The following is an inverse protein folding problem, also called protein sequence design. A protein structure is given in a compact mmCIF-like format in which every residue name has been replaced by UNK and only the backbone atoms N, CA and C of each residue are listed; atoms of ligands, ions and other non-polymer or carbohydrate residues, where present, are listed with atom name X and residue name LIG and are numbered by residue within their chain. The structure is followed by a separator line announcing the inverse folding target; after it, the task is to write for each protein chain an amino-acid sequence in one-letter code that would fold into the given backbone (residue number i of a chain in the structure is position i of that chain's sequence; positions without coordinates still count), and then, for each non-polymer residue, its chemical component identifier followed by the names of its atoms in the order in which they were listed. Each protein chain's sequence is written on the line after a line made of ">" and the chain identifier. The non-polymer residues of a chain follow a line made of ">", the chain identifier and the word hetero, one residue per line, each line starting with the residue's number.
data_IF_738831368762
#
_entry.id   IF_738831368762
#
_cell.length_a   1.000
_cell.length_b   1.000
_cell.length_c   1.000
_cell.angle_alpha   90.00
_cell.angle_beta   90.00
_cell.angle_gamma   90.00
#
_symmetry.space_group_name_H-M   'P 1'
#
loop_
_entity.id
_entity.type
_entity.pdbx_description
1 polymer ?
#
# COMPACT_ATOMS: atom_id res chain seq x y z
N UNK A 1 2.68 13.05 -10.76
CA UNK A 1 3.33 11.59 -11.03
C UNK A 1 4.35 11.39 -9.56
N UNK A 2 5.47 12.64 -9.05
CA UNK A 2 5.89 12.49 -7.62
C UNK A 2 5.24 10.99 -6.66
N UNK A 3 3.71 11.16 -6.72
CA UNK A 3 3.01 10.15 -6.27
C UNK A 3 3.17 8.77 -6.54
N UNK A 4 2.87 8.67 -7.68
CA UNK A 4 3.05 7.37 -8.36
C UNK A 4 4.32 6.26 -8.46
N UNK A 5 5.85 7.23 -8.60
CA UNK A 5 6.82 6.29 -7.75
C UNK A 5 6.47 5.62 -6.55
N UNK A 6 5.91 7.18 -5.55
CA UNK A 6 5.41 6.63 -4.22
C UNK A 6 4.34 5.24 -3.82
N UNK A 7 3.40 5.08 -4.53
CA UNK A 7 2.13 4.20 -4.75
C UNK A 7 3.11 2.81 -4.70
N UNK A 8 4.17 2.96 -5.90
CA UNK A 8 4.53 1.68 -6.35
C UNK A 8 5.27 1.01 -5.15
N UNK A 9 5.78 2.02 -4.73
CA UNK A 9 7.06 2.03 -3.78
C UNK A 9 6.44 1.30 -1.97
N UNK A 10 4.96 2.36 -1.70
CA UNK A 10 4.79 2.56 -0.31
C UNK A 10 3.73 1.80 -0.20
N UNK A 11 3.14 0.47 -1.02
CA UNK A 11 2.75 -0.63 -0.97
C UNK A 11 3.66 -2.08 -0.59
N UNK A 12 4.61 -1.85 -1.04
CA UNK A 12 5.66 -2.86 -1.16
C UNK A 12 6.81 -2.86 0.41
N UNK A 13 6.82 -1.86 1.08
CA UNK A 13 7.40 -1.47 2.02
C UNK A 13 6.93 -1.97 3.76
N UNK A 14 5.17 -2.14 3.52
CA UNK A 14 4.76 -2.63 4.82
C UNK A 14 4.98 -4.14 4.84
N UNK A 15 4.43 -4.99 3.93
CA UNK A 15 4.64 -6.44 4.20
C UNK A 15 6.27 -7.05 4.25
N UNK A 16 7.02 -6.18 3.82
CA UNK A 16 8.47 -6.37 4.32
C UNK A 16 8.44 -6.27 5.74
N UNK A 17 8.25 -5.08 6.34
CA UNK A 17 8.16 -4.25 7.85
C UNK A 17 7.54 -4.84 8.59
N UNK A 18 6.69 -5.71 8.49
CA UNK A 18 5.49 -6.32 9.25
C UNK A 18 6.86 -7.94 10.03
N UNK A 19 7.29 -8.31 8.94
CA UNK A 19 8.25 -9.34 9.79
C UNK A 19 9.72 -8.57 9.88
N UNK A 20 10.02 -7.39 9.56
CA UNK A 20 11.62 -6.75 9.41
C UNK A 20 11.82 -6.18 10.71
N UNK A 21 11.52 -5.34 11.08
CA UNK A 21 11.70 -4.20 12.26
C UNK A 21 11.06 -3.61 13.06
N UNK A 22 11.42 -4.18 14.96
CA UNK A 22 11.00 -3.08 15.56
C UNK A 22 9.38 -4.27 16.84
N UNK A 23 8.82 -4.93 16.04
CA UNK A 23 7.97 -6.03 17.19
C UNK A 23 8.54 -7.11 17.39
N UNK A 24 9.76 -7.13 18.02
CA UNK A 24 9.92 -8.42 18.14
C UNK A 24 10.65 -8.71 19.57
N UNK A 25 10.05 -9.74 20.39
CA UNK A 25 10.49 -9.86 22.22
C UNK A 25 12.32 -10.35 21.95
N UNK A 26 12.64 -10.03 23.65
CA UNK A 26 14.08 -10.23 23.47
C UNK A 26 14.78 -11.57 23.78
N UNK A 27 13.60 -12.85 23.54
CA UNK A 27 14.11 -13.94 23.59
C UNK A 27 14.93 -14.94 22.47
N UNK A 28 16.13 -15.88 22.80
CA UNK A 28 16.28 -16.58 21.82
C UNK A 28 17.29 -15.87 20.54
N UNK A 29 18.10 -15.05 20.98
CA UNK A 29 18.54 -14.10 19.94
C UNK A 29 19.89 -15.57 19.44
N UNK A 30 20.35 -15.74 18.07
CA UNK A 30 20.63 -16.69 17.34
C UNK A 30 21.57 -15.42 16.85
N UNK A 31 23.27 -15.15 17.20
CA UNK A 31 23.53 -14.13 16.87
C UNK A 31 24.25 -14.72 15.35
N UNK A 32 23.83 -13.88 14.34
CA UNK A 32 24.35 -14.46 12.88
C UNK A 32 26.21 -13.52 13.09
N UNK A 33 26.60 -14.70 12.12
CA UNK A 33 27.87 -14.12 12.41
C UNK A 33 28.03 -12.97 11.71
N UNK A 34 28.47 -12.32 11.85
CA UNK A 34 29.60 -10.59 11.21
C UNK A 34 30.23 -11.19 10.20
N UNK A 35 29.24 -11.76 8.67
CA UNK A 35 29.87 -12.15 7.95
C UNK A 35 28.85 -12.60 6.57
N UNK A 36 29.48 -12.53 5.59
CA UNK A 36 28.94 -13.58 4.51
C UNK A 36 27.88 -14.49 4.78
N UNK A 37 26.78 -15.09 4.67
CA UNK A 37 26.39 -15.96 4.71
C UNK A 37 26.01 -16.50 3.42
N UNK A 38 26.44 -18.11 3.01
CA UNK A 38 26.18 -18.91 2.30
C UNK A 38 24.79 -19.69 2.49
N UNK A 39 24.11 -19.61 1.38
CA UNK A 39 22.85 -20.76 1.46
C UNK A 39 22.97 -21.69 0.01
N UNK A 40 23.03 -22.45 0.67
CA UNK A 40 22.68 -23.75 -0.28
C UNK A 40 21.72 -24.44 -0.39
N UNK A 41 21.16 -24.59 -1.83
CA UNK A 41 19.58 -25.27 -1.83
C UNK A 41 20.32 -26.47 -2.34
N UNK A 42 20.06 -28.27 -1.59
CA UNK A 42 19.91 -29.44 -2.25
C UNK A 42 18.51 -30.04 -2.58
N UNK A 43 18.82 -30.83 -4.12
CA UNK A 43 17.38 -31.31 -4.81
C UNK A 43 16.81 -31.97 -3.87
N UNK A 44 17.44 -32.45 -2.64
CA UNK A 44 16.20 -33.43 -1.57
C UNK A 44 16.07 -32.16 -0.52
N UNK A 45 16.12 -31.44 -0.39
CA UNK A 45 15.76 -30.14 0.68
C UNK A 45 14.17 -30.46 1.05
N UNK A 46 14.15 -30.54 2.29
CA UNK A 46 12.32 -30.69 2.24
C UNK A 46 11.67 -29.41 2.11
N UNK A 47 9.85 -28.91 1.98
CA UNK A 47 9.37 -27.76 2.03
C UNK A 47 9.83 -26.89 3.30
N UNK A 48 9.95 -27.47 4.51
CA UNK A 48 10.23 -26.73 5.47
C UNK A 48 11.27 -25.92 5.60
N UNK A 49 12.79 -27.05 5.02
CA UNK A 49 13.83 -26.18 5.33
C UNK A 49 14.44 -25.52 3.84
N UNK A 50 13.77 -25.85 2.92
CA UNK A 50 13.72 -24.51 1.51
C UNK A 50 13.11 -22.89 2.36
N UNK A 51 11.43 -23.49 2.84
CA UNK A 51 10.69 -22.24 3.54
C UNK A 51 11.53 -21.93 4.45
N UNK A 52 12.27 -22.28 5.67
CA UNK A 52 13.50 -21.62 6.51
C UNK A 52 14.80 -21.05 5.72
N UNK A 53 15.03 -21.62 4.53
CA UNK A 53 15.99 -21.00 3.12
C UNK A 53 16.11 -19.77 3.00
N UNK A 54 14.23 -19.53 3.10
CA UNK A 54 13.68 -18.30 2.24
C UNK A 54 13.27 -17.50 3.39
N UNK A 55 13.51 -17.75 4.34
CA UNK A 55 13.23 -16.64 5.48
C UNK A 55 14.02 -15.50 5.79
N UNK A 56 15.97 -16.57 5.78
CA UNK A 56 17.22 -15.78 5.33
C UNK A 56 16.91 -14.99 4.83
N UNK A 57 16.19 -14.84 3.16
CA UNK A 57 16.19 -14.27 2.34
C UNK A 57 15.42 -12.94 2.09
N UNK A 58 14.49 -13.29 3.74
CA UNK A 58 13.49 -12.14 3.44
C UNK A 58 14.04 -10.65 3.68
N UNK A 59 14.96 -10.46 2.46
CA UNK A 59 15.86 -8.56 2.72
C UNK A 59 14.57 -7.42 1.60
N UNK A 60 14.69 -6.44 1.34
CA UNK A 60 14.98 -5.75 0.25
C UNK A 60 15.45 -6.39 -0.39
N UNK A 61 16.34 -7.10 -0.77
CA UNK A 61 17.31 -7.36 -1.74
C UNK A 61 17.26 -8.58 -2.24
N UNK A 62 16.44 -8.99 -1.10
CA UNK A 62 16.75 -10.67 -1.24
C UNK A 62 15.06 -11.33 -1.67
N UNK A 63 13.78 -10.09 -1.26
CA UNK A 63 13.10 -10.85 -1.61
C UNK A 63 12.15 -11.60 -2.93
N UNK A 64 12.75 -11.17 -3.67
CA UNK A 64 12.60 -11.95 -5.44
C UNK A 64 13.37 -13.77 -5.36
N UNK A 65 14.59 -13.47 -4.94
CA UNK A 65 15.20 -14.98 -4.24
C UNK A 65 14.15 -15.67 -3.19
N UNK A 66 13.57 -15.09 -2.42
CA UNK A 66 12.86 -15.84 -1.18
C UNK A 66 11.38 -16.46 -1.59
N UNK A 67 11.09 -15.35 -2.75
CA UNK A 67 10.00 -15.90 -3.48
C UNK A 67 10.35 -17.49 -4.40
N UNK A 68 11.45 -17.20 -5.27
CA UNK A 68 11.98 -18.59 -6.14
C UNK A 68 11.97 -19.60 -4.93
N UNK A 69 12.19 -19.78 -3.78
CA UNK A 69 13.01 -21.08 -2.88
C UNK A 69 11.01 -21.51 -2.01
N UNK A 70 10.49 -20.09 -1.86
CA UNK A 70 9.08 -20.36 -1.35
C UNK A 70 8.38 -20.92 -2.33
N UNK A 71 8.10 -20.86 -3.60
CA UNK A 71 7.87 -21.57 -4.79
C UNK A 71 8.21 -22.98 -4.84
N UNK A 72 9.43 -23.34 -4.64
CA UNK A 72 10.27 -24.30 -4.95
C UNK A 72 9.34 -25.54 -3.75
N UNK A 73 9.30 -24.69 -2.41
CA UNK A 73 8.89 -25.52 -1.41
C UNK A 73 7.61 -25.55 -1.49
N UNK A 74 6.85 -24.90 -1.78
CA UNK A 74 5.24 -25.17 -2.14
C UNK A 74 5.18 -26.37 -3.08
N UNK A 75 6.17 -26.59 -4.35
CA UNK A 75 5.92 -27.81 -5.13
C UNK A 75 6.77 -29.23 -4.26
N UNK A 76 7.50 -28.86 -3.53
CA UNK A 76 7.96 -29.91 -2.45
C UNK A 76 6.50 -30.57 -1.75
N UNK A 77 5.89 -29.81 -0.94
CA UNK A 77 4.70 -29.65 0.05
C UNK A 77 3.70 -28.51 -0.63
N UNK A 78 2.72 -28.40 -1.04
CA UNK A 78 2.04 -27.51 -1.28
C UNK A 78 0.79 -27.61 0.03
N UNK A 79 0.71 -28.15 0.67
CA UNK A 79 0.33 -27.62 2.18
C UNK A 79 0.89 -27.10 3.23
N UNK A 80 2.25 -26.66 2.97
CA UNK A 80 3.05 -25.96 3.82
C UNK A 80 2.67 -24.41 3.97
N UNK A 81 1.91 -24.13 4.90
CA UNK A 81 1.60 -23.14 5.27
C UNK A 81 2.52 -21.94 6.21
N UNK A 82 3.14 -22.48 6.59
CA UNK A 82 4.26 -21.08 6.62
C UNK A 82 4.85 -20.64 5.09
N UNK A 83 5.15 -21.36 3.64
CA UNK A 83 5.30 -21.13 2.41
C UNK A 83 4.62 -20.36 2.19
N UNK A 84 3.03 -20.77 2.34
CA UNK A 84 1.76 -19.61 1.74
C UNK A 84 2.21 -18.68 2.19
N UNK A 85 1.83 -18.59 3.11
CA UNK A 85 2.01 -16.89 4.05
C UNK A 85 2.81 -16.46 3.39
N UNK A 86 4.44 -16.63 3.41
CA UNK A 86 5.08 -15.56 2.76
C UNK A 86 4.87 -15.68 1.12
N UNK A 87 5.22 -16.72 0.38
CA UNK A 87 4.61 -16.32 -0.59
C UNK A 87 3.69 -16.01 -1.42
N UNK A 88 2.05 -15.95 -0.87
CA UNK A 88 1.12 -14.91 -0.91
C UNK A 88 1.53 -13.54 -0.44
N UNK A 89 1.84 -13.12 0.13
CA UNK A 89 2.61 -11.60 1.13
C UNK A 89 3.73 -11.29 0.36
N UNK A 90 4.41 -11.60 -0.57
CA UNK A 90 5.71 -11.52 -1.22
C UNK A 90 4.88 -11.36 -2.98
N UNK A 91 3.67 -12.20 -3.49
CA UNK A 91 3.58 -11.94 -4.93
C UNK A 91 3.05 -11.02 -5.40
N UNK A 92 2.76 -10.01 -4.99
CA UNK A 92 2.49 -8.69 -5.06
C UNK A 92 3.53 -7.68 -5.47
N UNK A 93 4.64 -7.92 -4.48
CA UNK A 93 6.19 -7.59 -4.69
C UNK A 93 6.67 -8.35 -6.04
N UNK A 94 7.13 -9.56 -6.10
CA UNK A 94 7.79 -10.02 -7.49
C UNK A 94 6.64 -9.47 -8.69
N UNK A 95 5.89 -9.42 -8.86
CA UNK A 95 4.88 -8.39 -9.89
C UNK A 95 5.73 -7.20 -10.38
N UNK A 96 6.20 -6.49 -9.69
CA UNK A 96 7.11 -5.23 -10.07
C UNK A 96 8.54 -5.72 -10.51
N UNK A 97 8.71 -6.80 -11.09
CA UNK A 97 9.73 -7.05 -11.23
C UNK A 97 9.81 -6.26 -12.79
N UNK A 98 10.75 -5.77 -13.26
CA UNK A 98 11.07 -4.61 -14.51
C UNK A 98 10.48 -3.54 -14.38
N UNK A 99 9.52 -3.25 -13.49
CA UNK A 99 8.51 -2.00 -13.44
C UNK A 99 8.81 -0.60 -14.03
N UNK A 100 10.26 -0.50 -13.38
CA UNK A 100 10.80 1.06 -13.70
C UNK A 100 10.88 1.06 -15.34
N UNK A 101 12.16 0.03 -15.93
CA UNK A 101 11.97 0.29 -17.54
C UNK A 101 10.75 -0.40 -18.14
N UNK A 102 9.89 -0.66 -17.71
CA UNK A 102 8.42 -1.08 -18.28
C UNK A 102 7.62 0.16 -18.43
N UNK A 103 7.39 0.85 -17.62
CA UNK A 103 6.98 2.32 -17.84
C UNK A 103 8.14 3.02 -18.46
N UNK A 104 9.24 3.02 -18.99
CA UNK A 104 10.07 3.92 -19.55
C UNK A 104 9.52 4.88 -20.65
N UNK A 105 7.95 3.96 -21.71
CA UNK A 105 7.79 4.45 -23.26
C UNK A 105 6.77 5.30 -22.73
N UNK A 106 5.81 5.12 -21.23
CA UNK A 106 4.59 6.11 -21.17
C UNK A 106 5.39 7.65 -20.35
N UNK A 107 7.11 6.97 -19.55
CA UNK A 107 7.42 8.56 -19.38
C UNK A 107 7.90 9.67 -20.51
N UNK A 108 8.31 8.16 -21.52
CA UNK A 108 8.72 9.35 -22.95
C UNK A 108 7.20 10.03 -23.38
N UNK A 109 6.24 9.09 -23.15
CA UNK A 109 4.66 9.90 -23.91
C UNK A 109 4.32 11.20 -23.19
N UNK A 110 4.42 11.15 -21.97
CA UNK A 110 3.88 11.97 -20.86
C UNK A 110 4.86 13.23 -21.52
N UNK A 111 6.12 13.46 -21.46
CA UNK A 111 7.27 14.30 -21.64
C UNK A 111 8.53 14.69 -21.11
N UNK A 112 9.26 15.52 -21.64
CA UNK A 112 10.48 15.50 -21.13
C UNK A 112 10.70 15.82 -19.51
N UNK A 113 10.25 16.39 -19.00
CA UNK A 113 10.14 16.79 -17.83
C UNK A 113 9.80 15.58 -16.74
N UNK A 114 8.46 14.92 -17.45
CA UNK A 114 8.30 13.78 -16.90
C UNK A 114 9.47 12.58 -16.85
N UNK A 115 10.15 12.83 -18.09
CA UNK A 115 10.97 11.36 -18.36
C UNK A 115 12.21 11.88 -17.75
N UNK A 116 12.55 13.38 -17.08
CA UNK A 116 13.89 13.62 -16.54
C UNK A 116 14.06 13.03 -15.06
N UNK A 117 12.34 13.79 -14.66
CA UNK A 117 11.70 13.08 -12.94
C UNK A 117 12.41 11.56 -13.12
N UNK A 118 12.07 11.21 -13.89
CA UNK A 118 11.53 9.42 -13.60
C UNK A 118 13.29 8.82 -13.79
N UNK A 119 13.89 9.66 -15.06
CA UNK A 119 15.37 9.43 -14.68
C UNK A 119 16.32 9.87 -13.56
N UNK A 120 15.89 10.97 -13.10
CA UNK A 120 16.51 11.35 -11.65
C UNK A 120 16.22 10.52 -10.47
N UNK A 121 15.22 10.24 -10.64
CA UNK A 121 14.79 9.18 -9.31
C UNK A 121 14.71 7.89 -9.71
N UNK A 122 15.40 6.87 -10.77
CA UNK A 122 16.35 5.93 -11.00
C UNK A 122 17.70 5.85 -10.55
N UNK A 123 18.09 7.52 -10.68
CA UNK A 123 19.29 7.44 -10.77
C UNK A 123 19.73 7.41 -9.00
N UNK A 124 18.47 8.01 -8.19
CA UNK A 124 18.39 8.10 -6.75
C UNK A 124 18.48 7.17 -6.20
N UNK A 125 17.81 5.41 -6.45
CA UNK A 125 17.93 4.13 -6.41
C UNK A 125 19.51 3.77 -5.95
N UNK A 126 20.12 3.45 -5.20
CA UNK A 126 21.02 3.09 -4.94
C UNK A 126 21.47 1.41 -5.52
N UNK A 127 22.32 1.74 -6.41
CA UNK A 127 23.01 0.39 -7.10
C UNK A 127 22.52 -0.81 -5.92
N UNK A 128 21.44 -1.56 -5.86
CA UNK A 128 21.56 -2.83 -5.20
C UNK A 128 20.72 -3.96 -6.07
N UNK A 129 20.66 -4.76 -5.30
CA UNK A 129 19.57 -6.13 -6.17
C UNK A 129 18.35 -5.85 -7.02
N UNK A 130 17.90 -4.73 -5.55
CA UNK A 130 16.31 -4.19 -5.64
C UNK A 130 16.17 -3.03 -6.83
N UNK A 131 17.35 -2.46 -6.92
CA UNK A 131 17.55 -1.40 -8.38
C UNK A 131 17.74 -2.70 -9.73
N UNK A 132 18.57 -3.43 -9.64
CA UNK A 132 18.51 -4.46 -10.76
C UNK A 132 17.15 -5.24 -11.25
N UNK A 133 16.87 -5.96 -10.21
CA UNK A 133 14.97 -6.31 -9.94
C UNK A 133 14.00 -5.66 -10.77
N UNK A 134 14.22 -4.32 -10.12
CA UNK A 134 12.80 -3.42 -10.73
C UNK A 134 13.16 -2.32 -11.84
N UNK A 135 14.64 -3.01 -12.67
CA UNK A 135 15.23 -2.47 -14.17
C UNK A 135 15.17 -3.50 -14.69
N UNK A 136 14.61 -5.10 -14.44
CA UNK A 136 15.17 -6.50 -14.97
C UNK A 136 13.81 -6.29 -15.83
N UNK A 137 13.69 -5.70 -17.06
CA UNK A 137 12.28 -6.06 -17.98
C UNK A 137 12.26 -5.41 -18.98
N UNK A 138 10.92 -5.88 -20.00
CA UNK A 138 11.32 -5.19 -21.45
C UNK A 138 10.21 -4.02 -21.47
N UNK A 139 10.32 -2.90 -21.96
CA UNK A 139 9.91 -1.77 -22.46
C UNK A 139 8.79 -1.82 -23.07
N UNK A 140 7.65 -2.09 -22.37
CA UNK A 140 6.62 -2.85 -22.42
C UNK A 140 5.02 -2.24 -21.82
N UNK A 141 4.90 -1.02 -21.40
CA UNK A 141 4.17 -0.55 -21.08
C UNK A 141 4.34 1.09 -21.13
N UNK A 142 3.22 1.05 -22.36
CA UNK A 142 3.42 2.50 -23.16
C UNK A 142 1.83 3.06 -23.25
N UNK A 143 0.85 2.44 -22.61
CA UNK A 143 -0.14 3.07 -22.42
C UNK A 143 -1.31 3.13 -20.77
N UNK A 144 -2.12 3.83 -21.22
CA UNK A 144 -3.02 3.76 -19.67
C UNK A 144 -3.42 2.25 -19.80
N UNK A 145 -4.24 1.73 -20.62
CA UNK A 145 -4.46 0.40 -20.16
C UNK A 145 -3.40 -0.68 -20.12
N UNK A 146 -2.31 -0.74 -20.52
CA UNK A 146 -1.78 -1.33 -19.59
C UNK A 146 -0.75 -1.17 -18.27
N UNK A 147 -0.94 0.46 -18.12
CA UNK A 147 -0.70 1.01 -16.80
C UNK A 147 -2.18 -0.15 -15.87
N UNK A 148 -2.81 -0.35 -16.06
CA UNK A 148 -3.94 -0.73 -15.50
C UNK A 148 -4.21 -2.12 -15.42
N UNK A 149 -3.70 -2.45 -16.25
CA UNK A 149 -3.63 -3.92 -16.59
C UNK A 149 -2.47 -4.64 -15.39
N UNK A 150 -1.61 -4.12 -15.44
CA UNK A 150 0.21 -4.07 -14.38
C UNK A 150 -0.65 -3.70 -12.96
N UNK A 151 -1.53 -2.86 -12.74
CA UNK A 151 -1.89 -2.05 -11.53
C UNK A 151 -3.15 -3.31 -10.70
N UNK A 152 -4.07 -3.88 -11.78
CA UNK A 152 -5.01 -5.27 -11.59
C UNK A 152 -4.45 -6.23 -11.10
N UNK A 153 -3.43 -6.34 -11.47
CA UNK A 153 -2.54 -7.55 -11.74
C UNK A 153 -1.83 -7.94 -10.02
N UNK A 154 -1.23 -6.46 -9.66
CA UNK A 154 -0.96 -6.09 -8.08
C UNK A 154 -2.32 -6.27 -6.83
N UNK A 155 -3.35 -5.97 -7.76
CA UNK A 155 -4.60 -5.62 -7.02
C UNK A 155 -4.61 -7.35 -6.41
N UNK A 156 -4.92 -7.86 -7.96
CA UNK A 156 -5.25 -9.40 -7.86
C UNK A 156 -4.55 -10.43 -6.41
N UNK A 157 -2.91 -9.94 -6.89
CA UNK A 157 -2.04 -10.75 -5.72
C UNK A 157 -2.34 -10.35 -4.43
N UNK A 158 -2.85 -8.87 -3.86
CA UNK A 158 -2.96 -8.14 -2.90
C UNK A 158 -4.44 -9.33 -2.13
N UNK A 159 -5.65 -9.11 -3.13
CA UNK A 159 -6.52 -10.11 -2.87
C UNK A 159 -6.42 -11.23 -2.49
N UNK A 160 -5.67 -11.97 -2.93
CA UNK A 160 -5.49 -13.34 -3.21
C UNK A 160 -4.55 -13.37 -1.55
N UNK A 161 -3.88 -12.54 -0.97
CA UNK A 161 -2.86 -12.52 0.31
C UNK A 161 -4.39 -12.24 1.05
N UNK A 162 -5.09 -11.21 1.08
CA UNK A 162 -5.92 -10.92 1.58
C UNK A 162 -7.26 -12.18 2.66
N UNK A 163 -7.38 -12.67 1.27
CA UNK A 163 -8.48 -14.05 1.38
C UNK A 163 -7.89 -14.84 2.16
N UNK A 164 -6.19 -15.25 1.33
CA UNK A 164 -5.92 -16.58 2.04
C UNK A 164 -5.79 -15.98 4.21
N UNK A 165 -5.50 -14.75 4.23
CA UNK A 165 -5.44 -14.57 5.94
C UNK A 165 -6.42 -14.44 6.34
N UNK A 166 -7.53 -13.81 6.10
CA UNK A 166 -9.29 -14.57 6.64
C UNK A 166 -9.56 -16.06 6.51
N UNK A 167 -8.96 -16.53 5.72
CA UNK A 167 -9.50 -17.97 5.69
C UNK A 167 -8.65 -19.27 6.43
N UNK A 168 -7.35 -18.19 6.70
CA UNK A 168 -6.24 -19.03 7.97
C UNK A 168 -6.09 -18.38 8.50
N UNK A 169 -6.96 -17.87 9.58
CA UNK A 169 -6.70 -16.54 10.40
C UNK A 169 -6.28 -17.92 12.32
N UNK A 170 -6.72 -18.55 12.21
CA UNK A 170 -6.30 -19.56 13.08
C UNK A 170 -5.03 -20.39 13.19
N UNK A 171 -4.26 -19.93 12.16
CA UNK A 171 -2.60 -20.03 11.73
C UNK A 171 -2.12 -20.33 13.45
N UNK A 172 -1.14 -21.06 13.31
CA UNK A 172 -0.14 -21.21 14.57
C UNK A 172 0.78 -21.56 13.85
N UNK A 173 2.03 -20.59 13.22
CA UNK A 173 3.05 -21.17 12.96
C UNK A 173 4.34 -20.46 13.43
N UNK A 174 5.61 -21.07 13.70
CA UNK A 174 6.58 -20.35 14.06
C UNK A 174 7.22 -19.66 12.84
N UNK A 175 7.67 -17.97 13.05
CA UNK A 175 8.24 -17.57 12.22
C UNK A 175 9.67 -17.53 12.58
N UNK A 176 10.70 -17.29 11.36
CA UNK A 176 12.06 -17.16 11.82
C UNK A 176 12.51 -15.43 11.02
N UNK A 177 11.86 -14.35 11.48
CA UNK A 177 12.35 -12.74 10.92
C UNK A 177 13.54 -12.47 11.42
N UNK A 178 14.41 -12.08 10.57
CA UNK A 178 15.52 -11.63 10.56
C UNK A 178 15.85 -10.39 11.01
N UNK A 179 16.36 -9.99 12.62
CA UNK A 179 16.29 -8.97 12.98
C UNK A 179 17.06 -7.79 12.29
N UNK A 180 16.94 -6.76 12.08
CA UNK A 180 17.73 -5.55 11.47
C UNK A 180 18.39 -4.82 13.37
N UNK A 181 19.32 -4.64 13.13
CA UNK A 181 20.38 -3.61 13.76
C UNK A 181 18.95 -2.51 14.48
N UNK A 182 18.53 -1.86 15.58
CA UNK A 182 17.84 -1.08 15.70
C UNK A 182 18.88 0.38 15.60
N UNK A 183 18.14 1.27 14.22
CA UNK A 183 19.24 2.73 14.41
C UNK A 183 19.25 1.83 12.73
N UNK A 184 19.36 1.34 11.91
CA UNK A 184 19.32 0.52 10.49
C UNK A 184 18.06 1.20 9.98
N UNK A 185 18.28 2.33 9.46
CA UNK A 185 16.78 2.80 8.41
C UNK A 185 16.57 1.72 7.15
N UNK A 186 15.07 2.11 7.07
CA UNK A 186 15.30 1.05 5.48
C UNK A 186 15.88 1.71 4.28
N UNK A 187 16.68 2.68 4.07
CA UNK A 187 17.36 3.09 3.28
C UNK A 187 18.96 3.03 3.11
N UNK A 188 19.08 2.58 4.42
CA UNK A 188 20.31 1.97 4.81
C UNK A 188 20.20 0.40 4.45
N UNK A 189 19.61 -0.32 4.72
CA UNK A 189 18.79 -1.63 4.55
C UNK A 189 19.17 -1.48 2.77
N UNK A 190 19.07 -0.88 2.19
CA UNK A 190 19.04 -1.12 0.57
C UNK A 190 20.17 -0.74 0.49
N UNK A 191 21.31 -0.06 1.12
CA UNK A 191 22.60 0.01 0.37
C UNK A 191 23.76 -0.92 1.07
N UNK A 192 23.49 -1.97 2.23
CA UNK A 192 24.16 -2.32 3.10
C UNK A 192 24.21 -3.87 2.80
N UNK A 193 22.66 -4.14 2.69
CA UNK A 193 22.65 -5.92 2.79
C UNK A 193 22.61 -5.86 1.06
N UNK A 194 23.12 -7.04 0.51
CA UNK A 194 23.10 -7.56 -0.42
C UNK A 194 22.90 -9.02 -0.47
N UNK A 195 22.06 -9.40 -1.97
CA UNK A 195 21.69 -10.84 -1.86
C UNK A 195 21.88 -10.86 -3.09
N UNK A 196 23.23 -12.10 -3.37
CA UNK A 196 23.83 -12.20 -4.88
C UNK A 196 23.47 -13.48 -4.81
N UNK A 197 23.14 -14.01 -6.40
CA UNK A 197 22.88 -15.42 -6.45
C UNK A 197 23.97 -15.94 -7.10
N UNK A 198 24.93 -16.94 -7.01
CA UNK A 198 25.98 -17.18 -6.88
C UNK A 198 25.72 -18.41 -8.77
N UNK A 199 24.43 -19.67 -7.90
CA UNK A 199 24.30 -20.58 -9.03
C UNK A 199 22.98 -20.37 -8.62
N UNK A 200 22.06 -21.41 -10.05
CA UNK A 200 21.25 -21.70 -9.39
C UNK A 200 20.28 -22.50 -8.26
N UNK A 201 21.54 -22.80 -7.28
CA UNK A 201 21.37 -23.60 -6.31
C UNK A 201 22.30 -22.92 -4.94
N UNK A 202 23.03 -21.63 -5.07
CA UNK A 202 23.53 -20.84 -4.12
C UNK A 202 23.04 -19.45 -4.07
N UNK A 203 22.92 -18.80 -2.79
CA UNK A 203 22.62 -17.44 -2.80
C UNK A 203 23.65 -17.26 -1.86
N UNK A 204 24.13 -15.89 -1.79
CA UNK A 204 25.24 -15.42 -0.93
C UNK A 204 24.71 -13.66 -0.77
N UNK A 205 24.29 -13.88 1.00
CA UNK A 205 24.00 -12.49 1.53
C UNK A 205 25.21 -11.96 2.49
N UNK A 206 25.16 -10.97 1.80
CA UNK A 206 26.65 -9.94 2.25
C UNK A 206 26.09 -8.98 2.75
N UNK A 207 27.02 -8.51 3.72
CA UNK A 207 26.67 -7.00 5.06
C UNK A 207 25.68 -6.83 5.16
N UNK A 208 24.64 -7.83 5.35
CA UNK A 208 23.71 -7.21 5.78
C UNK A 208 23.69 -6.90 7.78
N UNK A 209 22.77 -6.04 7.92
CA UNK A 209 23.28 -5.35 9.35
C UNK A 209 22.75 -6.56 10.52
N UNK A 210 22.52 -7.77 10.29
CA UNK A 210 21.70 -8.72 10.97
C UNK A 210 21.58 -8.46 12.42
N UNK A 211 21.37 -8.64 13.41
CA UNK A 211 21.67 -8.67 15.23
C UNK A 211 21.36 -10.01 15.50
N UNK A 212 20.43 -10.35 14.68
CA UNK A 212 20.15 -12.00 15.17
C UNK A 212 18.79 -12.34 14.08
N UNK A 213 18.74 -14.19 14.77
CA UNK A 213 17.26 -14.15 13.61
C UNK A 213 16.72 -14.88 15.20
N UNK A 214 15.41 -14.22 15.33
CA UNK A 214 14.53 -14.48 16.05
C UNK A 214 13.43 -15.70 15.78
N UNK A 215 12.75 -16.60 16.67
CA UNK A 215 12.11 -17.68 16.61
C UNK A 215 10.91 -16.48 16.88
N UNK A 216 9.74 -16.60 16.32
CA UNK A 216 8.13 -15.97 16.68
C UNK A 216 7.21 -16.80 16.32
N UNK A 217 6.31 -16.73 17.27
CA UNK A 217 4.80 -17.20 16.94
C UNK A 217 3.72 -16.09 16.29
N UNK A 218 3.59 -17.03 14.73
CA UNK A 218 2.22 -16.25 14.63
C UNK A 218 0.96 -16.67 14.79
N UNK A 219 0.55 -16.24 16.03
CA UNK A 219 -1.01 -16.54 16.66
C UNK A 219 -2.21 -16.12 15.74
N UNK A 220 -3.36 -16.49 16.51
CA UNK A 220 -4.34 -15.60 15.81
C UNK A 220 -4.28 -14.33 15.69
N UNK A 221 -4.11 -13.44 17.35
CA UNK A 221 -3.86 -12.34 17.45
C UNK A 221 -2.79 -11.49 16.10
N UNK A 222 -1.73 -12.27 16.06
CA UNK A 222 -0.97 -11.90 14.67
C UNK A 222 -1.37 -11.58 13.57
N UNK A 223 -1.90 -12.56 13.46
CA UNK A 223 -2.71 -12.93 11.62
C UNK A 223 -4.37 -11.99 11.58
N UNK A 224 -4.85 -11.60 12.79
CA UNK A 224 -5.80 -10.42 12.71
C UNK A 224 -5.35 -8.85 12.20
N UNK A 225 -4.03 -8.87 13.00
CA UNK A 225 -3.31 -7.63 12.49
C UNK A 225 -2.46 -7.60 11.19
N UNK A 226 -2.27 -8.56 10.52
CA UNK A 226 -1.86 -9.11 9.03
C UNK A 226 -3.07 -8.86 8.35
N UNK A 227 -4.19 -9.28 8.53
CA UNK A 227 -5.89 -9.20 8.14
C UNK A 227 -5.34 -7.91 7.59
N UNK A 228 -5.35 -6.68 8.64
CA UNK A 228 -5.89 -5.29 8.29
C UNK A 228 -4.66 -4.50 7.74
N UNK A 229 -3.82 -5.27 7.81
CA UNK A 229 -2.61 -4.79 7.22
C UNK A 229 -2.77 -4.61 5.39
N UNK A 230 -3.24 -6.15 5.25
CA UNK A 230 -3.57 -6.78 3.82
C UNK A 230 -4.30 -5.74 3.05
N UNK A 231 -6.04 -5.91 4.08
CA UNK A 231 -6.88 -4.65 3.93
C UNK A 231 -6.46 -3.64 3.62
N UNK A 232 -5.71 -2.77 4.24
CA UNK A 232 -5.21 -1.31 3.60
C UNK A 232 -4.78 -1.17 2.63
N UNK A 233 -3.70 -2.29 2.00
CA UNK A 233 -3.03 -2.44 0.63
C UNK A 233 -3.78 -2.39 -0.22
N UNK A 234 -5.30 -3.66 -0.22
CA UNK A 234 -5.95 -3.86 -1.14
C UNK A 234 -6.80 -3.00 -0.86
N UNK A 235 -7.67 -1.73 -0.18
CA UNK A 235 -8.33 -0.92 -0.05
C UNK A 235 -7.63 0.54 -0.82
N UNK A 236 -6.22 0.48 -0.65
CA UNK A 236 -5.62 1.86 -1.87
C UNK A 236 -5.32 1.66 -2.67
N UNK A 237 -5.56 -0.25 -3.54
CA UNK A 237 -5.56 -0.62 -4.91
C UNK A 237 -6.82 -0.50 -5.54
N UNK A 238 -8.07 -0.91 -4.61
CA UNK A 238 -9.44 -0.73 -5.28
C UNK A 238 -9.36 0.79 -5.49
N UNK A 239 -9.08 1.90 -4.81
CA UNK A 239 -9.40 3.76 -4.72
C UNK A 239 -8.78 3.80 -5.73
N UNK A 240 -7.31 3.40 -6.21
CA UNK A 240 -6.66 3.75 -7.59
C UNK A 240 -6.52 3.05 -8.48
N UNK A 241 -7.41 2.10 -8.76
CA UNK A 241 -8.30 1.33 -9.89
C UNK A 241 -9.60 1.30 -10.58
N UNK A 242 -10.17 1.45 -9.07
CA UNK A 242 -12.20 1.56 -9.84
C UNK A 242 -12.48 2.52 -11.24
N UNK A 243 -11.51 3.69 -11.99
CA UNK A 243 -11.63 4.27 -12.40
C UNK A 243 -11.02 3.82 -13.83
N UNK A 244 -10.98 3.92 -14.86
CA UNK A 244 -10.65 4.22 -15.88
C UNK A 244 -9.40 5.11 -16.50
N UNK A 245 -8.40 4.81 -16.75
CA UNK A 245 -7.10 5.76 -16.72
C UNK A 245 -7.17 6.00 -18.23
N UNK A 246 -7.83 5.66 -19.36
CA UNK A 246 -7.69 5.80 -20.91
C UNK A 246 -7.71 6.94 -20.86
N UNK A 247 -7.36 7.57 -21.47
CA UNK A 247 -6.82 9.49 -21.50
C UNK A 247 -5.69 9.84 -20.83
N UNK A 248 -5.58 9.22 -20.07
CA UNK A 248 -4.61 10.10 -18.39
C UNK A 248 -3.64 10.51 -19.11
N UNK A 249 -2.86 9.78 -19.49
CA UNK A 249 -1.64 9.84 -20.85
C UNK A 249 -1.44 10.86 -21.25
N UNK A 250 -2.19 11.60 -21.90
CA UNK A 250 -2.71 12.71 -22.84
C UNK A 250 -3.13 14.15 -22.09
N UNK A 251 -3.76 13.55 -20.48
CA UNK A 251 -3.90 14.81 -19.50
C UNK A 251 -2.82 15.06 -18.88
N UNK A 252 -2.12 13.59 -18.48
CA UNK A 252 -0.88 14.25 -17.67
C UNK A 252 0.29 14.64 -19.00
N UNK A 253 0.73 14.32 -20.20
CA UNK A 253 1.06 15.20 -21.16
C UNK A 253 0.57 16.86 -21.02
N UNK A 254 -0.66 17.41 -21.18
CA UNK A 254 -1.07 18.39 -20.98
C UNK A 254 -0.25 19.07 -19.64
N UNK A 255 -0.67 18.70 -18.38
CA UNK A 255 -0.21 19.21 -17.23
C UNK A 255 1.70 18.87 -16.72
N UNK A 256 2.39 18.56 -17.93
CA UNK A 256 3.84 19.17 -18.36
C UNK A 256 4.19 20.24 -18.92
N UNK A 257 3.44 20.53 -19.91
CA UNK A 257 3.56 22.13 -20.78
C UNK A 257 3.47 23.26 -19.92
N UNK A 258 3.96 24.30 -19.91
CA UNK A 258 4.26 25.32 -19.23
C UNK A 258 3.10 26.01 -18.36
N UNK A 259 2.61 25.51 -17.24
CA UNK A 259 1.29 26.14 -16.27
C UNK A 259 0.47 26.35 -16.90
N UNK A 260 -0.79 24.83 -17.30
CA UNK A 260 -1.74 24.90 -17.84
C UNK A 260 -2.94 25.43 -16.64
N UNK A 261 -4.14 26.19 -16.66
CA UNK A 261 -4.81 26.51 -15.60
C UNK A 261 -5.95 25.48 -15.73
N UNK A 262 -6.68 25.32 -14.78
CA UNK A 262 -7.99 24.13 -14.53
C UNK A 262 -8.71 24.05 -15.51
N UNK A 263 -8.74 25.58 -16.23
CA UNK A 263 -9.49 25.21 -17.45
C UNK A 263 -9.48 24.22 -18.68
N UNK A 264 -8.41 24.80 -18.92
CA UNK A 264 -7.87 23.96 -19.97
C UNK A 264 -7.71 22.19 -19.74
N UNK A 265 -6.70 22.26 -18.53
CA UNK A 265 -6.71 21.31 -17.75
C UNK A 265 -8.20 20.27 -17.68
N UNK A 266 -8.97 20.88 -17.58
CA UNK A 266 -10.83 20.53 -17.27
C UNK A 266 -11.12 19.86 -18.75
N UNK A 267 -11.08 20.89 -19.54
CA UNK A 267 -11.83 21.09 -20.97
C UNK A 267 -11.28 19.52 -21.89
N UNK A 268 -9.12 19.82 -21.95
CA UNK A 268 -9.01 18.62 -22.52
C UNK A 268 -9.48 16.95 -21.68
N UNK A 269 -9.23 17.04 -20.17
CA UNK A 269 -9.84 15.90 -19.56
C UNK A 269 -11.12 15.30 -19.90
N UNK A 270 -12.32 16.57 -20.32
CA UNK A 270 -13.74 16.45 -21.09
C UNK A 270 -13.78 15.90 -22.72
N UNK A 271 -12.72 15.91 -22.99
CA UNK A 271 -12.95 15.29 -24.24
C UNK A 271 -12.75 13.99 -24.69
N UNK A 272 -11.61 13.48 -23.34
CA UNK A 272 -11.58 11.96 -23.06
C UNK A 272 -12.08 11.11 -22.89
N UNK A 273 -13.26 10.30 -23.80
CA UNK A 273 -13.80 9.83 -23.75
C UNK A 273 -13.98 8.75 -23.07
N UNK A 274 -13.03 8.17 -22.01
CA UNK A 274 -12.83 6.55 -21.40
C UNK A 274 -12.48 7.50 -19.73
N UNK A 275 -11.94 8.37 -19.87
CA UNK A 275 -11.04 8.80 -18.69
C UNK A 275 -11.91 9.36 -17.17
N UNK A 276 -11.75 8.70 -16.51
CA UNK A 276 -12.73 8.89 -15.05
C UNK A 276 -14.32 8.06 -15.47
N UNK A 277 -14.56 7.61 -16.22
CA UNK A 277 -15.45 6.39 -16.31
C UNK A 277 -15.40 5.39 -15.09
N UNK A 278 -16.19 4.55 -14.37
CA UNK A 278 -15.85 3.57 -13.51
C UNK A 278 -16.01 2.37 -13.96
N UNK A 279 -15.16 1.64 -14.00
CA UNK A 279 -15.02 0.44 -14.55
C UNK A 279 -16.37 -0.41 -13.88
N UNK A 280 -16.74 -1.95 -14.69
CA UNK A 280 -17.70 -2.61 -14.33
C UNK A 280 -16.69 -3.80 -12.82
N UNK A 281 -15.78 -3.82 -12.77
CA UNK A 281 -15.10 -4.13 -11.88
C UNK A 281 -14.00 -3.25 -10.44
N UNK A 282 -14.95 -2.39 -10.45
CA UNK A 282 -14.17 -1.34 -9.54
C UNK A 282 -13.92 -1.60 -8.29
N UNK A 283 -15.17 -2.75 -7.24
CA UNK A 283 -14.78 -3.44 -6.12
C UNK A 283 -15.08 -2.31 -5.40
N UNK A 284 -15.59 -1.05 -5.48
CA UNK A 284 -15.40 -0.40 -4.30
C UNK A 284 -16.56 -0.40 -3.56
N UNK A 285 -17.60 -1.72 -3.32
CA UNK A 285 -18.49 -1.48 -2.87
C UNK A 285 -18.08 -2.65 -2.01
N UNK A 286 -16.85 -3.41 -1.91
CA UNK A 286 -16.02 -4.06 -1.58
C UNK A 286 -15.65 -3.61 -0.27
N UNK A 287 -15.18 -2.14 0.00
CA UNK A 287 -14.64 -1.38 0.80
C UNK A 287 -15.63 -1.38 1.80
N UNK A 288 -16.92 -1.72 1.82
CA UNK A 288 -17.81 -1.61 2.41
C UNK A 288 -17.96 -3.00 3.83
N UNK A 289 -17.89 -4.24 3.01
CA UNK A 289 -17.04 -5.46 3.94
C UNK A 289 -15.89 -5.09 4.32
N UNK A 290 -14.77 -4.29 4.02
CA UNK A 290 -13.69 -4.69 4.89
C UNK A 290 -13.66 -3.85 5.66
N UNK A 291 -14.66 -2.31 5.61
CA UNK A 291 -14.83 -1.81 7.05
C UNK A 291 -15.47 -1.92 7.80
N UNK A 292 -16.71 -3.52 7.93
CA UNK A 292 -17.32 -3.54 8.20
C UNK A 292 -16.18 -5.33 9.23
N UNK A 293 -15.17 -5.64 8.74
CA UNK A 293 -14.33 -6.74 8.97
C UNK A 293 -13.21 -5.83 9.72
N UNK A 294 -13.06 -4.75 9.71
CA UNK A 294 -12.23 -3.66 10.45
C UNK A 294 -12.54 -3.33 11.94
N UNK A 295 -13.82 -3.18 12.02
CA UNK A 295 -14.83 -2.63 12.95
C UNK A 295 -14.97 -3.83 13.65
N UNK A 296 -15.42 -5.54 13.24
CA UNK A 296 -15.33 -6.37 14.00
C UNK A 296 -13.86 -7.02 14.58
N UNK A 297 -12.68 -6.94 13.86
CA UNK A 297 -11.74 -7.05 14.39
C UNK A 297 -11.00 -6.00 15.42
N UNK A 298 -11.39 -4.80 14.99
CA UNK A 298 -11.35 -4.25 17.01
C UNK A 298 -12.15 -4.71 17.95
N UNK A 299 -13.07 -4.57 17.77
CA UNK A 299 -14.17 -5.12 18.86
C UNK A 299 -13.56 -6.56 19.25
N UNK A 300 -12.81 -7.64 18.23
CA UNK A 300 -12.28 -8.79 18.82
C UNK A 300 -11.19 -8.32 19.95
N UNK A 301 -10.27 -7.44 19.41
CA UNK A 301 -9.25 -6.88 20.31
C UNK A 301 -9.57 -6.66 21.04
N UNK A 302 -10.26 -5.69 21.46
CA UNK A 302 -10.81 -4.88 22.84
C UNK A 302 -11.76 -5.82 23.66
N UNK A 303 -12.87 -7.06 22.96
CA UNK A 303 -12.97 -8.21 23.65
C UNK A 303 -11.43 -8.98 24.36
N UNK A 304 -10.49 -9.12 23.77
CA UNK A 304 -9.37 -9.80 24.00
C UNK A 304 -8.38 -9.12 25.23
N UNK A 305 -8.60 -7.95 25.36
CA UNK A 305 -7.50 -6.72 25.69
C UNK A 305 -6.61 -6.83 26.54
N UNK A 306 -7.21 -7.77 27.64
CA UNK A 306 -6.21 -8.20 29.10
C UNK A 306 -5.62 -9.58 28.41
N UNK A 307 -5.90 -10.04 27.30
CA UNK A 307 -4.98 -11.08 26.99
C UNK A 307 -3.50 -10.75 26.30
N UNK A 308 -4.44 -9.67 25.11
CA UNK A 308 -3.80 -8.88 23.99
C UNK A 308 -2.67 -7.49 24.45
N UNK A 309 -3.08 -6.46 26.06
CA UNK A 309 -2.46 -5.79 26.32
C UNK A 309 -2.49 -5.94 27.79
N UNK A 310 -1.70 -6.71 28.04
CA UNK A 310 -1.63 -6.98 29.69
C UNK A 310 -1.45 -5.80 30.68
N UNK A 311 -0.79 -4.82 29.94
CA UNK A 311 -0.21 -4.10 31.06
C UNK A 311 -1.37 -1.87 30.63
N UNK A 312 -2.31 -3.20 30.01
CA UNK A 312 -3.06 -1.85 30.16
C UNK A 312 -2.48 -0.32 28.91
N UNK A 313 -1.70 -0.33 28.37
CA UNK A 313 -0.81 0.10 27.52
C UNK A 313 -0.05 -0.14 26.79
N UNK A 314 0.39 0.28 25.38
CA UNK A 314 1.32 0.20 24.26
C UNK A 314 2.91 0.45 24.67
N UNK A 315 3.35 -0.99 25.16
CA UNK A 315 4.74 -1.00 25.74
C UNK A 315 5.41 -2.07 24.46
N UNK A 316 6.66 -2.42 24.47
CA UNK A 316 7.17 -3.18 24.02
C UNK A 316 7.46 -4.49 24.86
N UNK A 317 7.71 -6.05 24.21
CA UNK A 317 7.42 -7.14 24.74
C UNK A 317 6.54 -7.67 25.71
N UNK A 318 5.32 -7.18 25.49
CA UNK A 318 4.37 -7.51 26.29
C UNK A 318 3.13 -8.75 25.63
N UNK A 319 3.85 -9.11 24.81
CA UNK A 319 3.35 -10.43 24.13
C UNK A 319 5.01 -11.03 23.35
N UNK A 320 5.50 -11.95 24.62
CA UNK A 320 6.73 -12.48 24.58
C UNK A 320 6.37 -13.81 23.73
N UNK A 321 7.83 -13.93 22.71
CA UNK A 321 7.51 -15.16 21.66
C UNK A 321 6.48 -14.86 20.38
N UNK A 322 5.94 -14.11 20.29
CA UNK A 322 5.27 -13.04 19.15
C UNK A 322 5.78 -12.75 18.19
N UNK A 323 5.07 -12.69 17.48
CA UNK A 323 5.36 -12.02 15.88
C UNK A 323 5.11 -10.18 15.59
N UNK A 324 4.12 -9.92 17.09
CA UNK A 324 3.97 -8.48 16.95
C UNK A 324 4.02 -8.31 18.54
N UNK A 325 4.83 -7.88 19.31
CA UNK A 325 5.69 -8.39 20.48
C UNK A 325 5.38 -7.14 21.69
N UNK A 326 4.35 -5.88 20.95
CA UNK A 326 3.55 -4.95 21.32
C UNK A 326 2.25 -5.15 22.04
N UNK A 327 1.49 -4.86 23.10
CA UNK A 327 0.28 -5.08 22.80
C UNK A 327 -0.71 -4.38 22.43
N UNK A 328 -1.53 -5.14 21.80
CA UNK A 328 -2.47 -4.65 21.34
C UNK A 328 -3.58 -4.31 21.98
N UNK A 329 -3.25 -2.78 22.29
CA UNK A 329 -4.78 -2.26 23.02
C UNK A 329 -5.61 -1.11 22.45
N UNK A 330 -6.72 -1.90 22.47
CA UNK A 330 -7.94 -0.98 22.36
C UNK A 330 -8.13 0.18 22.88
N UNK A 331 -8.33 0.08 23.99
CA UNK A 331 -8.70 1.03 25.22
C UNK A 331 -7.34 1.77 25.76
N UNK A 332 -6.41 1.93 25.17
CA UNK A 332 -5.27 2.62 25.44
C UNK A 332 -5.34 4.06 25.09
N UNK A 333 -5.99 5.30 26.13
CA UNK A 333 -6.17 6.68 25.57
C UNK A 333 -5.00 7.09 25.56
N UNK A 334 -3.76 6.83 26.48
CA UNK A 334 -2.63 7.70 26.30
C UNK A 334 -1.92 7.71 25.06
N UNK A 335 -1.63 6.63 24.49
CA UNK A 335 -0.92 6.30 22.95
C UNK A 335 -1.81 7.17 22.09
N UNK A 336 -1.03 7.60 20.94
CA UNK A 336 -1.52 8.49 20.27
C UNK A 336 -1.82 7.43 18.97
N UNK A 337 -1.54 6.67 18.59
CA UNK A 337 -1.86 5.59 17.71
C UNK A 337 -2.84 4.91 17.69
N UNK A 338 -3.57 4.65 19.26
CA UNK A 338 -4.26 4.04 19.51
C UNK A 338 -5.60 4.77 19.62
N UNK A 339 -5.91 5.93 19.76
CA UNK A 339 -6.39 7.19 20.07
C UNK A 339 -6.66 7.32 18.09
N UNK A 340 -5.58 7.54 16.98
CA UNK A 340 -5.60 7.69 15.73
C UNK A 340 -6.32 6.61 15.23
N UNK A 341 -6.56 5.10 15.67
CA UNK A 341 -6.99 3.63 15.35
C UNK A 341 -8.20 4.01 15.95
N UNK A 342 -8.54 4.42 16.97
CA UNK A 342 -10.12 4.43 17.41
C UNK A 342 -10.79 5.38 16.37
N UNK A 343 -10.25 6.33 16.66
CA UNK A 343 -11.05 7.92 15.58
C UNK A 343 -11.13 7.20 13.89
N UNK A 344 -10.11 6.34 13.40
CA UNK A 344 -10.78 5.75 12.24
C UNK A 344 -11.59 4.71 12.18
N UNK A 345 -11.65 3.60 13.29
CA UNK A 345 -12.79 2.99 13.60
C UNK A 345 -14.17 3.31 13.64
N UNK A 346 -14.62 4.24 14.61
CA UNK A 346 -15.52 5.03 15.03
C UNK A 346 -15.89 6.05 13.13
N UNK A 347 -15.13 6.29 12.53
CA UNK A 347 -15.73 7.10 11.43
C UNK A 347 -16.18 6.01 10.80
N UNK A 348 -15.52 4.82 10.55
CA UNK A 348 -16.09 3.59 9.37
C UNK A 348 -17.37 3.28 9.75
N UNK A 349 -17.36 3.02 11.10
CA UNK A 349 -18.85 2.23 11.56
C UNK A 349 -19.67 3.20 11.74
N UNK A 350 -19.68 4.65 12.25
CA UNK A 350 -20.52 5.53 11.41
C UNK A 350 -21.44 6.25 9.85
N UNK A 351 -19.98 5.64 9.34
CA UNK A 351 -19.79 5.29 7.36
C UNK A 351 -21.15 4.24 6.83
N UNK A 352 -20.89 3.56 7.68
CA UNK A 352 -21.10 1.92 7.58
C UNK A 352 -22.68 1.87 8.26
N UNK A 353 -23.20 2.68 9.28
CA UNK A 353 -24.31 2.84 9.70
C UNK A 353 -25.28 3.75 8.64
N UNK A 354 -24.55 4.28 8.30
CA UNK A 354 -25.59 5.76 6.81
C UNK A 354 -24.81 6.87 6.83
N UNK A 355 -25.16 8.05 6.27
CA UNK A 355 -25.00 9.19 6.67
C UNK A 355 -24.20 10.00 7.69
N UNK A 356 -23.09 10.25 7.82
CA UNK A 356 -22.80 10.56 9.19
C UNK A 356 -21.78 12.13 8.82
N UNK A 357 -21.68 12.42 10.09
CA UNK A 357 -20.83 13.96 10.14
C UNK A 357 -19.51 14.01 10.59
N UNK A 358 -18.70 13.99 9.64
CA UNK A 358 -17.58 14.14 9.56
C UNK A 358 -16.49 15.09 10.02
N UNK A 359 -15.46 14.95 10.82
CA UNK A 359 -15.07 16.42 10.69
C UNK A 359 -13.54 16.38 9.99
N UNK A 360 -13.74 17.82 9.39
CA UNK A 360 -12.19 18.30 8.66
C UNK A 360 -11.53 19.15 9.20
N UNK A 361 -10.84 19.60 8.13
CA UNK A 361 -9.98 20.99 8.84
C UNK A 361 -9.58 21.94 7.78
N UNK A 362 -9.87 22.97 7.97
CA UNK A 362 -9.77 24.21 6.88
C UNK A 362 -8.35 24.39 6.41
N UNK A 363 -7.93 24.96 5.54
CA UNK A 363 -6.40 24.24 4.95
C UNK A 363 -6.39 25.71 5.44
N UNK A 364 -6.63 26.97 5.34
CA UNK A 364 -5.96 28.67 5.69
C UNK A 364 -5.45 28.78 7.12
N UNK A 365 -6.71 28.20 8.08
CA UNK A 365 -6.97 28.61 9.87
C UNK A 365 -6.84 27.64 10.26
N UNK A 366 -6.66 26.28 10.09
CA UNK A 366 -6.83 25.26 10.88
C UNK A 366 -8.51 24.70 11.54
N UNK A 367 -8.67 25.57 10.86
CA UNK A 367 -10.69 25.11 11.69
C UNK A 367 -11.37 24.04 11.47
N UNK A 368 -11.79 23.42 12.30
CA UNK A 368 -12.19 22.01 12.81
C UNK A 368 -13.94 22.93 12.17
N UNK A 369 -14.17 22.04 10.98
CA UNK A 369 -15.41 21.78 10.22
C UNK A 369 -15.99 20.60 10.31
N UNK A 370 -17.66 20.37 10.17
CA UNK A 370 -18.27 19.48 9.93
C UNK A 370 -19.12 19.13 8.82
N UNK A 371 -18.80 18.34 7.96
CA UNK A 371 -19.69 17.95 6.65
C UNK A 371 -20.47 16.78 6.85
N UNK A 372 -21.50 16.47 6.41
CA UNK A 372 -22.75 15.63 6.55
C UNK A 372 -21.46 13.84 4.95
N UNK A 373 -21.37 13.26 5.31
CA UNK A 373 -20.75 12.32 4.60
C UNK A 373 -21.70 10.80 4.38
N UNK A 374 -22.20 10.54 2.95
CA UNK A 374 -22.89 9.18 2.77
C UNK A 374 -22.15 7.91 2.35
N UNK A 375 -20.82 7.93 3.22
CA UNK A 375 -19.73 7.16 2.95
C UNK A 375 -20.66 5.88 2.10
N UNK A 376 -21.17 5.13 2.79
CA UNK A 376 -21.33 3.56 1.97
C UNK A 376 -22.58 4.01 0.86
N UNK A 377 -23.45 4.77 1.02
CA UNK A 377 -24.19 4.89 -0.39
C UNK A 377 -23.06 5.10 -1.42
N UNK A 378 -22.32 6.22 -1.35
CA UNK A 378 -20.72 6.36 -2.32
C UNK A 378 -20.46 5.52 -2.89
N UNK A 379 -19.88 4.75 -1.96
CA UNK A 379 -19.33 3.13 -2.50
C UNK A 379 -20.29 2.04 -3.04
N UNK A 380 -21.64 1.68 -2.72
CA UNK A 380 -21.74 0.97 -3.23
C UNK A 380 -22.75 1.93 -4.56
N UNK A 381 -22.99 3.20 -4.81
CA UNK A 381 -23.77 3.69 -5.97
C UNK A 381 -22.60 4.77 -6.51
N UNK A 382 -21.50 4.48 -6.87
CA UNK A 382 -20.18 5.62 -6.96
C UNK A 382 -20.56 6.16 -8.32
N UNK A 383 -19.94 7.54 -8.29
CA UNK A 383 -20.03 8.47 -9.86
C UNK A 383 -19.84 7.42 -10.62
N UNK A 384 -20.60 7.20 -11.84
CA UNK A 384 -20.49 6.73 -13.17
C UNK A 384 -19.24 7.22 -13.56
N UNK A 385 -18.95 8.55 -13.83
CA UNK A 385 -18.24 9.31 -14.59
C UNK A 385 -17.67 10.42 -13.59
N UNK A 386 -16.42 10.45 -13.03
CA UNK A 386 -16.05 11.32 -12.38
C UNK A 386 -15.84 12.78 -13.05
N UNK A 387 -15.85 12.98 -14.99
CA UNK A 387 -15.67 14.30 -15.28
C UNK A 387 -17.02 15.09 -14.84
N UNK A 388 -18.34 14.32 -14.50
CA UNK A 388 -19.49 14.96 -13.64
C UNK A 388 -19.45 15.57 -12.56
N UNK A 389 -18.42 15.27 -12.34
CA UNK A 389 -18.10 16.04 -10.43
C UNK A 389 -17.39 17.63 -11.09
N UNK A 390 -16.26 17.65 -12.54
CA UNK A 390 -15.46 18.59 -13.03
C UNK A 390 -16.19 19.74 -13.21
N UNK A 391 -15.79 21.12 -13.21
CA UNK A 391 -16.43 22.20 -13.61
C UNK A 391 -16.86 22.22 -14.66
N UNK A 392 -18.08 22.99 -14.97
CA UNK A 392 -18.57 22.78 -16.59
C UNK A 392 -18.02 24.11 -17.16
N UNK A 393 -16.90 23.61 -18.46
CA UNK A 393 -15.82 24.58 -19.29
C UNK A 393 -16.78 25.33 -19.97
N UNK A 394 -18.17 25.35 -19.89
CA UNK A 394 -18.54 26.38 -21.09
C UNK A 394 -19.43 27.26 -20.23
N UNK A 395 -19.39 27.18 -18.74
CA UNK A 395 -19.79 28.11 -17.78
C UNK A 395 -18.27 29.35 -17.24
N UNK A 396 -18.21 30.86 -18.00
CA UNK A 396 -17.92 31.76 -17.34
C UNK A 396 -17.17 31.30 -15.73
N UNK A 397 -18.27 31.55 -15.12
CA UNK A 397 -18.45 31.90 -13.77
C UNK A 397 -17.72 30.83 -12.47
N UNK A 398 -17.90 29.13 -13.39
CA UNK A 398 -17.10 28.33 -13.02
C UNK A 398 -15.32 28.40 -12.75
N UNK A 399 -14.93 29.19 -13.16
CA UNK A 399 -13.96 30.08 -13.28
C UNK A 399 -13.30 31.51 -13.41
N UNK A 400 -12.49 31.54 -12.41
CA UNK A 400 -12.17 32.99 -12.27
C UNK A 400 -10.94 33.09 -13.59
N UNK A 401 -10.74 34.38 -13.40
CA UNK A 401 -10.07 35.35 -14.79
C UNK A 401 -8.97 34.89 -15.05
N UNK A 402 -8.03 34.20 -13.83
CA UNK A 402 -6.72 32.99 -14.06
C UNK A 402 -6.88 31.48 -14.82
N UNK A 403 -7.97 31.12 -14.69
CA UNK A 403 -8.50 30.02 -15.04
C UNK A 403 -8.68 28.80 -13.97
N UNK A 404 -8.52 29.18 -12.90
CA UNK A 404 -9.12 28.72 -11.78
C UNK A 404 -10.21 27.76 -10.92
N UNK A 405 -10.45 26.69 -11.33
CA UNK A 405 -11.97 26.51 -10.61
C UNK A 405 -12.35 27.23 -9.61
N UNK A 406 -13.76 27.45 -9.86
CA UNK A 406 -14.40 28.34 -8.76
C UNK A 406 -15.38 27.60 -7.65
N UNK A 407 -16.23 26.70 -9.03
CA UNK A 407 -17.19 26.10 -8.26
C UNK A 407 -16.88 24.48 -9.66
N UNK A 408 -17.42 23.10 -8.76
CA UNK A 408 -17.44 22.24 -9.32
C UNK A 408 -19.17 21.92 -9.60
N UNK A 409 -19.27 20.98 -11.21
CA UNK A 409 -20.34 20.55 -11.38
C UNK A 409 -21.84 19.96 -10.92
N UNK A 410 -20.89 18.93 -10.16
CA UNK A 410 -21.55 18.07 -9.24
C UNK A 410 -21.66 18.58 -7.59
N UNK A 411 -22.08 19.25 -6.63
CA UNK A 411 -22.08 19.73 -5.59
C UNK A 411 -22.38 18.23 -4.64
N UNK A 412 -22.87 17.28 -4.48
CA UNK A 412 -22.46 16.36 -4.00
C UNK A 412 -21.43 15.57 -4.06
N UNK A 413 -20.53 16.06 -5.22
CA UNK A 413 -19.09 15.33 -5.86
C UNK A 413 -19.43 13.70 -5.25
N UNK A 414 -20.39 13.29 -6.52
CA UNK A 414 -20.76 11.80 -6.75
C UNK A 414 -21.68 11.52 -5.61
N UNK A 415 -22.73 12.38 -5.10
CA UNK A 415 -23.21 11.60 -3.98
C UNK A 415 -22.87 11.47 -2.26
N UNK A 416 -21.23 11.67 -2.13
CA UNK A 416 -20.60 11.51 -0.81
C UNK A 416 -21.04 12.77 -0.16
N UNK A 417 -21.30 13.74 -0.73
CA UNK A 417 -21.97 14.85 0.25
C UNK A 417 -23.58 15.15 -0.23
N UNK A 418 -24.20 14.18 0.61
CA UNK A 418 -26.09 14.47 -0.08
C UNK A 418 -26.26 16.01 0.35
N UNK A 419 -25.66 16.64 1.67
CA UNK A 419 -26.58 18.18 1.66
C UNK A 419 -25.99 19.25 0.63
N UNK A 420 -24.88 18.48 -0.90
CA UNK A 420 -24.70 19.70 -1.57
C UNK A 420 -23.70 20.55 -1.16
N UNK A 421 -22.50 20.11 -0.32
CA UNK A 421 -21.65 21.32 0.20
C UNK A 421 -20.31 20.87 -0.59
N UNK A 422 -20.50 20.56 -1.54
CA UNK A 422 -19.31 20.35 -2.12
C UNK A 422 -18.06 21.15 -2.39
N UNK A 423 -18.66 22.45 -2.86
CA UNK A 423 -18.08 23.76 -3.05
C UNK A 423 -17.52 24.52 -1.95
N UNK A 424 -17.98 24.14 -0.92
CA UNK A 424 -17.76 24.84 0.33
C UNK A 424 -16.57 24.33 1.07
N UNK A 425 -16.71 22.51 0.77
CA UNK A 425 -15.62 21.58 1.41
C UNK A 425 -14.59 21.84 0.48
N UNK A 426 -14.43 21.84 -0.90
CA UNK A 426 -13.40 21.73 -1.78
C UNK A 426 -12.73 23.48 -1.63
N UNK A 427 -13.65 24.15 -1.56
CA UNK A 427 -13.00 25.85 -1.24
C UNK A 427 -12.39 25.92 0.39
N UNK A 428 -12.76 24.91 1.74
CA UNK A 428 -12.35 24.75 2.74
C UNK A 428 -10.59 24.21 2.56
N UNK A 429 -10.46 23.31 2.10
CA UNK A 429 -9.91 22.33 1.06
C UNK A 429 -8.86 23.21 0.49
N UNK A 430 -8.64 24.05 0.06
CA UNK A 430 -8.03 25.08 -0.88
C UNK A 430 -7.72 23.89 -2.31
N UNK A 431 -8.90 23.86 -2.84
CA UNK A 431 -8.80 22.47 -3.84
C UNK A 431 -9.08 23.77 -5.44
N UNK A 432 -10.08 24.64 -4.83
CA UNK A 432 -10.87 25.13 -5.89
C UNK A 432 -10.83 26.84 -5.13
N UNK A 433 -11.25 28.15 -5.57
CA UNK A 433 -10.69 29.43 -5.52
C UNK A 433 -9.31 29.88 -4.75
N UNK A 434 -8.58 29.21 -6.05
CA UNK A 434 -7.26 29.62 -5.18
C UNK A 434 -6.73 31.27 -5.60
N UNK A 435 -5.76 31.78 -5.36
CA UNK A 435 -5.91 32.36 -5.85
C UNK A 435 -5.02 32.45 -7.14
N UNK A 436 -5.15 33.62 -7.91
CA UNK A 436 -3.52 33.84 -8.78
C UNK A 436 -2.62 34.73 -8.14
N UNK A 437 -1.71 33.65 -8.88
CA UNK A 437 -0.51 33.65 -8.54
C UNK A 437 0.57 34.36 -9.92
#
# INVERSE_FOLDING_TARGET
>A
MKKFSRLLCAASSVALLAFSTNALAEDGVESLPNGDTLITINANDSSELLTKKAERLLTPNGFAHAYDLLSQALRADSGNKKARVYANALYSLVLNKGILKRIKPIMERVGDNALSNYQAEISNIPNSSLKRFLLNGSEDIDTATKVQAHLNAVKSAQDAFYQYIKENKNIDIEISPTIVNQGVNFRSLLTVCEVEKKSSTQYLIKRCPYTSVKTAKLGPADMEVIRHMAAGQKISSILTTAYNLKGGVQVAALVEQINPNDHELISDAKTKSDLGKLKSDNELAELVQMGADLVDGFEWIKGLESELCPRGSYQNNQRPGKAFSRGLCANDTSDAQTRSIRSVVTTVEKMLAGPAFIDYYRKWDGAKQQVLVAGREFLENPAKDLKSILPDTSKADNFDQCGNATQVADTTLGGLLPNQDGNKVLTDLGVINRPCY
#
